data_IF_444538864738
#
_entry.id   IF_444538864738
#
_cell.length_a   1.000
_cell.length_b   1.000
_cell.length_c   1.000
_cell.angle_alpha   90.00
_cell.angle_beta   90.00
_cell.angle_gamma   90.00
#
_symmetry.space_group_name_H-M   'P 1'
#
loop_
_entity.id
_entity.type
_entity.pdbx_description
1 polymer ?
#
# COMPACT_ATOMS: atom_id res chain seq x y z
N UNK A 1 -7.63 -26.18 -9.24
CA UNK A 1 -6.80 -25.22 -9.84
C UNK A 1 -6.56 -23.91 -8.68
N UNK A 2 -5.59 -23.31 -8.16
CA UNK A 2 -5.15 -22.73 -7.50
C UNK A 2 -4.54 -21.42 -8.16
N UNK A 3 -5.29 -20.43 -7.41
CA UNK A 3 -4.71 -19.03 -8.14
C UNK A 3 -4.11 -18.62 -7.03
N UNK A 4 -2.84 -17.80 -7.41
CA UNK A 4 -1.90 -17.25 -6.75
C UNK A 4 -1.69 -15.99 -6.66
N UNK A 5 -1.94 -15.43 -8.35
CA UNK A 5 -1.93 -14.03 -8.57
C UNK A 5 -3.06 -13.41 -9.15
N UNK A 6 -3.59 -12.45 -8.88
CA UNK A 6 -5.35 -11.92 -8.88
C UNK A 6 -4.69 -10.66 -9.57
N UNK A 7 -5.11 -9.99 -10.66
CA UNK A 7 -5.17 -9.37 -11.18
C UNK A 7 -6.35 -8.39 -11.97
N UNK A 8 -6.82 -7.22 -11.15
CA UNK A 8 -8.09 -6.55 -11.23
C UNK A 8 -7.90 -5.23 -11.58
N UNK A 9 -8.06 -5.38 -12.98
CA UNK A 9 -8.10 -4.53 -14.00
C UNK A 9 -9.04 -3.13 -14.10
N UNK A 10 -10.31 -3.31 -13.31
CA UNK A 10 -11.26 -2.37 -13.28
C UNK A 10 -11.16 -1.77 -11.84
N UNK A 11 -11.76 -0.50 -11.29
CA UNK A 11 -12.19 -0.30 -10.15
C UNK A 11 -12.58 -1.25 -9.15
N UNK A 12 -12.28 -1.76 -7.85
CA UNK A 12 -12.88 -2.25 -7.02
C UNK A 12 -13.36 -1.56 -5.93
N UNK A 13 -14.31 -1.74 -5.15
CA UNK A 13 -14.72 -1.76 -3.65
C UNK A 13 -13.98 -2.13 -2.88
N UNK A 14 -13.39 -1.87 -1.62
CA UNK A 14 -12.99 -2.39 -0.64
C UNK A 14 -13.34 -3.53 0.20
N UNK A 15 -14.92 -3.68 -0.02
CA UNK A 15 -15.44 -5.08 0.69
C UNK A 15 -15.48 -5.99 -0.53
N UNK A 16 -15.71 -5.85 -1.94
CA UNK A 16 -15.64 -6.75 -2.58
C UNK A 16 -14.72 -7.23 -3.24
N UNK A 17 -13.44 -6.63 -2.66
CA UNK A 17 -12.28 -7.16 -2.81
C UNK A 17 -11.93 -8.14 -1.30
N UNK A 18 -12.45 -7.16 -0.33
CA UNK A 18 -12.24 -8.56 0.85
C UNK A 18 -13.19 -9.70 0.64
N UNK A 19 -14.28 -9.87 0.08
CA UNK A 19 -15.24 -11.08 -0.20
C UNK A 19 -14.12 -12.07 -1.26
N UNK A 20 -13.33 -11.62 -2.39
CA UNK A 20 -12.42 -12.02 -3.35
C UNK A 20 -11.21 -12.81 -2.47
N UNK A 21 -10.83 -11.92 -1.73
CA UNK A 21 -9.90 -12.31 -0.60
C UNK A 21 -9.97 -13.67 0.08
N UNK A 22 -11.11 -13.72 0.55
CA UNK A 22 -11.79 -14.26 1.75
C UNK A 22 -12.03 -15.99 0.86
N UNK A 23 -12.67 -15.54 -0.19
CA UNK A 23 -12.42 -16.50 -1.37
C UNK A 23 -11.32 -17.41 -2.19
N UNK A 24 -10.04 -17.00 -2.13
CA UNK A 24 -8.86 -17.01 -2.37
C UNK A 24 -8.04 -17.13 -1.82
N UNK A 25 -7.62 -17.94 -0.34
CA UNK A 25 -6.96 -18.46 0.81
C UNK A 25 -5.29 -18.86 0.38
N UNK A 26 -4.73 -18.47 -0.76
CA UNK A 26 -3.88 -18.81 -1.23
C UNK A 26 -3.13 -17.61 -2.25
N UNK A 27 -3.61 -16.68 -2.31
CA UNK A 27 -3.32 -15.53 -2.95
C UNK A 27 -1.82 -15.31 -2.32
N UNK A 28 -0.76 -14.99 -3.28
CA UNK A 28 0.40 -14.69 -3.02
C UNK A 28 0.52 -13.49 -3.59
N UNK A 29 0.14 -12.34 -4.75
CA UNK A 29 0.02 -11.90 -5.48
C UNK A 29 -0.68 -10.68 -5.55
N UNK A 30 -1.58 -9.42 -5.51
CA UNK A 30 -2.31 -8.87 -5.89
C UNK A 30 -1.81 -7.77 -6.46
N UNK A 31 -2.72 -7.80 -7.49
CA UNK A 31 -2.96 -6.07 -8.62
C UNK A 31 -3.99 -5.46 -9.14
N UNK A 32 -4.27 -4.03 -8.70
CA UNK A 32 -5.27 -3.59 -8.73
C UNK A 32 -5.18 -2.31 -9.43
N UNK A 33 -6.43 -2.07 -10.13
CA UNK A 33 -6.54 -0.78 -11.21
C UNK A 33 -6.22 0.54 -9.81
N UNK A 34 -7.82 0.75 -9.17
CA UNK A 34 -7.78 1.65 -8.31
C UNK A 34 -9.06 1.09 -7.39
N UNK A 35 -8.77 1.49 -6.04
CA UNK A 35 -9.72 1.19 -4.94
C UNK A 35 -10.86 2.35 -4.80
N UNK A 36 -11.94 1.70 -4.64
CA UNK A 36 -12.71 3.08 -4.20
C UNK A 36 -13.06 2.37 -2.33
N UNK A 37 -13.20 3.45 -1.99
CA UNK A 37 -13.33 3.39 -0.39
C UNK A 37 -15.36 4.18 -0.20
N UNK A 38 -15.54 4.28 -1.02
CA UNK A 38 -16.84 5.02 -0.96
C UNK A 38 -17.82 3.97 -1.26
N UNK A 39 -18.16 3.49 -0.58
CA UNK A 39 -19.27 2.31 -0.52
C UNK A 39 -20.75 3.25 -0.97
N UNK A 40 -21.70 2.59 -1.64
CA UNK A 40 -22.75 3.02 -1.60
C UNK A 40 -23.98 3.49 -0.15
N UNK A 41 -23.67 2.33 0.84
CA UNK A 41 -23.32 2.39 2.18
C UNK A 41 -22.92 2.64 3.01
N UNK A 42 -22.83 3.95 4.22
CA UNK A 42 -21.87 3.79 5.27
C UNK A 42 -21.96 2.77 6.15
N UNK A 43 -20.68 2.01 5.89
CA UNK A 43 -20.40 0.61 6.70
C UNK A 43 -19.85 1.69 8.10
N UNK A 44 -20.20 1.40 9.08
CA UNK A 44 -19.70 1.78 10.31
C UNK A 44 -17.75 1.58 10.43
N UNK A 45 -17.09 1.72 11.49
CA UNK A 45 -15.60 1.50 11.36
C UNK A 45 -15.59 0.05 11.46
N UNK A 46 -16.25 -0.31 12.75
CA UNK A 46 -16.60 -1.65 13.04
C UNK A 46 -16.99 -3.15 12.27
N UNK A 47 -17.97 -2.41 11.03
CA UNK A 47 -18.03 -3.33 9.97
C UNK A 47 -16.83 -3.71 9.58
N UNK A 48 -15.82 -2.33 9.13
CA UNK A 48 -14.67 -2.51 8.28
C UNK A 48 -13.63 -3.38 9.07
N UNK A 49 -14.01 -2.95 10.72
CA UNK A 49 -12.59 -3.89 11.27
C UNK A 49 -12.94 -5.49 11.48
N UNK A 50 -14.11 -5.66 11.42
CA UNK A 50 -14.87 -7.16 11.59
C UNK A 50 -14.41 -7.99 10.04
N UNK A 51 -14.60 -7.35 9.20
CA UNK A 51 -13.71 -7.55 7.73
C UNK A 51 -13.04 -7.72 7.60
N UNK A 52 -11.58 -6.80 8.08
CA UNK A 52 -10.23 -7.13 7.81
C UNK A 52 -9.80 -8.29 8.81
N UNK A 53 -10.20 -8.53 10.00
CA UNK A 53 -9.67 -9.47 10.79
C UNK A 53 -9.75 -11.14 10.09
N UNK A 54 -11.37 -11.54 9.06
CA UNK A 54 -11.37 -12.60 8.36
C UNK A 54 -10.48 -12.48 7.30
N UNK A 55 -9.62 -11.60 6.90
CA UNK A 55 -8.62 -11.78 5.73
C UNK A 55 -7.41 -12.16 6.37
N UNK A 56 -6.82 -12.12 7.31
CA UNK A 56 -5.97 -12.50 8.14
C UNK A 56 -5.29 -13.71 7.80
N UNK A 57 -6.06 -14.59 6.96
CA UNK A 57 -5.74 -15.57 5.93
C UNK A 57 -5.24 -15.83 5.01
N UNK A 58 -4.93 -14.77 4.33
CA UNK A 58 -3.93 -14.80 3.20
C UNK A 58 -2.39 -14.26 3.70
N UNK A 59 -1.74 -14.97 2.57
CA UNK A 59 -0.53 -14.58 2.74
C UNK A 59 0.16 -13.84 1.53
N UNK A 60 -0.59 -12.91 1.12
CA UNK A 60 -0.13 -12.01 0.25
C UNK A 60 1.32 -11.08 0.06
N UNK A 61 1.95 -11.30 -0.16
CA UNK A 61 3.32 -10.89 0.07
C UNK A 61 3.33 -9.48 -0.87
N UNK A 62 2.88 -9.68 -2.15
CA UNK A 62 2.97 -8.43 -2.96
C UNK A 62 2.02 -7.38 -3.81
N UNK A 63 1.89 -6.59 -3.65
CA UNK A 63 0.46 -5.80 -3.90
C UNK A 63 1.12 -4.55 -4.52
N UNK A 64 0.32 -4.28 -6.06
CA UNK A 64 0.59 -3.53 -6.85
C UNK A 64 -0.58 -2.73 -7.32
N UNK A 65 -0.62 -1.51 -6.96
CA UNK A 65 -1.87 -0.32 -6.98
C UNK A 65 -1.43 0.36 -8.40
N UNK A 66 -2.08 -0.01 -9.36
CA UNK A 66 -1.42 1.25 -10.48
C UNK A 66 -1.91 2.66 -10.57
N UNK A 67 -2.80 2.63 -9.36
CA UNK A 67 -3.21 3.89 -9.15
C UNK A 67 -3.76 4.36 -7.53
N UNK A 68 -3.44 5.40 -7.07
CA UNK A 68 -4.44 5.93 -5.36
C UNK A 68 -4.36 7.32 -5.79
N UNK A 69 -5.79 7.81 -5.84
CA UNK A 69 -6.37 9.26 -5.29
C UNK A 69 -6.36 9.51 -4.25
N UNK A 70 -6.69 8.56 -3.52
CA UNK A 70 -6.48 8.85 -1.64
C UNK A 70 -5.44 8.36 -0.96
N UNK A 71 -4.73 8.74 -0.01
CA UNK A 71 -3.72 8.05 0.51
C UNK A 71 -4.49 6.80 1.67
N UNK A 72 -5.29 7.01 1.99
CA UNK A 72 -6.60 6.24 2.91
C UNK A 72 -6.94 4.97 2.16
N UNK A 73 -6.32 4.80 0.42
CA UNK A 73 -6.61 3.20 -0.40
C UNK A 73 -5.16 2.92 0.08
N UNK A 74 -3.73 3.00 0.37
CA UNK A 74 -3.12 2.34 1.09
C UNK A 74 -3.24 1.75 2.10
N UNK A 75 -3.54 2.59 3.18
CA UNK A 75 -4.40 2.42 4.63
C UNK A 75 -4.53 1.11 4.82
N UNK A 76 -5.84 1.03 3.76
CA UNK A 76 -6.79 -0.21 3.25
C UNK A 76 -6.49 -1.42 2.97
N UNK A 77 -5.25 -1.35 2.14
CA UNK A 77 -4.44 -2.24 1.47
C UNK A 77 -3.36 -2.79 2.83
N UNK A 78 -2.60 -2.11 3.58
CA UNK A 78 -1.70 -2.42 4.29
C UNK A 78 -3.12 -3.29 5.88
N UNK A 79 -4.07 -2.50 5.98
CA UNK A 79 -4.99 -3.30 6.76
C UNK A 79 -5.62 -4.89 6.49
N UNK A 80 -5.82 -4.62 4.90
CA UNK A 80 -6.40 -5.96 4.20
C UNK A 80 -5.49 -6.95 4.02
N UNK A 81 -3.75 -6.92 3.60
CA UNK A 81 -2.79 -7.72 3.30
C UNK A 81 -2.01 -7.39 4.57
N UNK A 82 -2.27 -7.87 5.88
CA UNK A 82 -0.85 -8.12 6.78
C UNK A 82 -0.04 -8.86 6.85
N UNK A 83 0.19 -9.64 5.57
CA UNK A 83 1.81 -10.43 5.49
C UNK A 83 2.25 -9.63 4.17
N UNK A 84 1.96 -8.12 3.74
CA UNK A 84 2.53 -7.58 3.24
C UNK A 84 4.12 -7.38 2.98
N UNK A 85 5.03 -7.95 2.28
CA UNK A 85 6.63 -7.46 2.03
C UNK A 85 6.77 -6.10 1.30
N UNK A 86 6.29 -6.78 -0.10
CA UNK A 86 6.14 -5.75 -1.19
C UNK A 86 5.21 -4.52 -1.70
N UNK A 87 5.00 -3.53 -1.60
CA UNK A 87 4.06 -2.23 -2.38
C UNK A 87 4.65 -1.73 -3.08
N UNK A 88 4.31 -1.73 -4.43
CA UNK A 88 4.22 -1.09 -5.68
C UNK A 88 3.14 0.20 -5.90
N UNK A 89 3.61 1.42 -6.07
CA UNK A 89 2.42 2.30 -6.51
C UNK A 89 2.80 3.36 -7.79
N UNK A 90 2.19 2.60 -8.59
CA UNK A 90 2.32 3.39 -9.72
C UNK A 90 1.83 4.74 -10.41
N UNK A 91 1.24 4.99 -9.64
CA UNK A 91 0.68 6.93 -9.86
C UNK A 91 -0.13 7.00 -8.46
N UNK A 92 0.11 8.24 -7.87
CA UNK A 92 -0.23 9.34 -6.57
C UNK A 92 -0.68 10.41 -7.79
N UNK A 93 -2.02 10.04 -8.02
CA UNK A 93 -3.03 11.51 -8.81
C UNK A 93 -3.46 12.57 -7.86
N UNK A 94 -2.14 13.75 -7.97
CA UNK A 94 -2.23 14.77 -7.19
C UNK A 94 -2.28 14.72 -6.07
N UNK A 95 -2.12 13.84 -5.54
CA UNK A 95 -1.03 13.57 -4.17
C UNK A 95 0.33 13.94 -4.33
N UNK A 96 0.75 14.86 -2.97
CA UNK A 96 1.83 15.01 -2.68
C UNK A 96 2.78 14.05 -2.20
N UNK A 97 3.66 13.91 -2.63
CA UNK A 97 4.89 12.56 -2.51
C UNK A 97 4.89 12.92 -1.06
N UNK A 98 6.16 14.05 -0.56
CA UNK A 98 6.50 14.18 0.79
C UNK A 98 5.74 13.72 1.87
N UNK A 99 3.91 14.48 1.53
CA UNK A 99 2.89 13.88 2.42
C UNK A 99 1.77 12.43 2.35
N UNK A 100 2.64 12.04 1.00
CA UNK A 100 2.28 10.59 1.13
C UNK A 100 2.90 9.94 1.84
N UNK A 101 4.38 9.77 1.42
CA UNK A 101 5.34 9.14 2.36
C UNK A 101 5.57 9.69 4.18
N UNK A 102 5.14 10.54 4.66
CA UNK A 102 5.32 10.97 6.14
C UNK A 102 3.93 10.04 6.37
N UNK A 103 2.93 10.17 5.80
CA UNK A 103 1.12 9.63 6.53
C UNK A 103 1.37 8.26 6.00
N UNK A 104 1.96 7.75 5.70
CA UNK A 104 2.19 6.39 5.18
C UNK A 104 3.09 5.71 6.48
N UNK A 105 4.42 6.33 6.32
CA UNK A 105 5.52 6.01 7.50
C UNK A 105 4.41 6.31 8.62
N UNK A 106 4.16 6.89 9.08
CA UNK A 106 3.03 6.95 10.58
C UNK A 106 1.95 5.42 10.72
N UNK A 107 1.32 5.55 9.05
CA UNK A 107 0.35 4.63 9.83
C UNK A 107 1.12 3.42 9.79
N UNK A 108 2.46 2.53 9.04
CA UNK A 108 3.26 1.68 8.99
C UNK A 108 3.67 1.41 10.48
N UNK A 109 3.37 2.69 11.37
CA UNK A 109 4.40 2.47 12.87
C UNK A 109 3.01 2.43 13.58
N UNK A 110 2.09 2.40 13.47
CA UNK A 110 0.58 2.86 14.26
C UNK A 110 0.45 1.53 14.32
N UNK A 111 0.27 0.78 13.10
CA UNK A 111 -0.15 -0.33 12.98
C UNK A 111 0.44 -1.17 13.21
N UNK A 112 1.75 -1.49 13.72
CA UNK A 112 2.94 -2.21 13.51
C UNK A 112 3.02 -3.49 12.93
N UNK A 113 2.65 -2.42 11.48
CA UNK A 113 3.31 -3.87 10.31
C UNK A 113 4.56 -4.54 10.21
N UNK A 114 5.51 -5.48 10.31
CA UNK A 114 6.76 -5.80 10.82
C UNK A 114 6.93 -6.57 9.56
N UNK A 115 6.07 -6.63 8.92
CA UNK A 115 6.05 -7.50 6.99
C UNK A 115 6.71 -6.83 6.39
N UNK A 116 6.02 -5.63 6.00
CA UNK A 116 6.49 -4.72 4.59
C UNK A 116 8.05 -4.09 4.98
N UNK A 117 8.45 -4.27 3.85
CA UNK A 117 9.92 -4.08 3.61
C UNK A 117 10.62 -3.89 2.48
N UNK A 118 9.46 -3.18 1.46
CA UNK A 118 9.68 -2.51 0.46
C UNK A 118 8.68 -1.58 -0.01
N UNK A 119 8.90 -0.29 -0.07
CA UNK A 119 7.82 0.44 -0.78
C UNK A 119 8.58 0.80 -1.93
N UNK A 120 7.86 1.20 -3.41
CA UNK A 120 8.05 1.46 -4.58
C UNK A 120 7.10 1.90 -5.55
N UNK A 121 7.39 3.68 -5.22
CA UNK A 121 6.36 4.44 -5.79
C UNK A 121 7.16 5.14 -7.22
N UNK A 122 5.77 5.00 -8.29
CA UNK A 122 6.37 6.01 -9.24
C UNK A 122 6.20 7.34 -9.38
N UNK A 123 7.21 8.36 -9.46
CA UNK A 123 7.10 9.49 -9.39
C UNK A 123 8.01 10.59 -10.72
N UNK A 124 7.31 10.37 -11.75
CA UNK A 124 8.28 10.93 -13.10
C UNK A 124 8.79 11.80 -12.93
N UNK A 125 8.27 12.89 -11.91
CA UNK A 125 9.05 14.21 -11.67
C UNK A 125 10.68 14.04 -10.47
N UNK A 126 10.37 12.87 -10.26
CA UNK A 126 12.04 12.76 -9.02
C UNK A 126 13.06 13.00 -9.95
N UNK A 127 13.38 13.80 -9.23
CA UNK A 127 15.22 13.85 -9.04
C UNK A 127 15.97 13.79 -7.83
N UNK A 128 17.27 13.86 -8.34
CA UNK A 128 18.40 14.20 -6.85
C UNK A 128 17.99 14.57 -5.95
N UNK A 129 17.45 15.95 -6.19
CA UNK A 129 16.94 17.03 -5.15
C UNK A 129 15.76 16.71 -3.81
N UNK A 130 14.77 15.87 -4.63
CA UNK A 130 13.27 15.37 -4.63
C UNK A 130 14.29 14.01 -3.40
N UNK A 131 14.57 13.65 -4.14
CA UNK A 131 15.68 12.03 -3.55
C UNK A 131 16.01 12.50 -2.04
N UNK A 132 17.11 13.69 -1.86
CA UNK A 132 18.01 14.24 -0.91
C UNK A 132 16.69 14.34 -0.25
N UNK A 133 15.12 15.40 -0.31
CA UNK A 133 14.87 16.00 0.57
C UNK A 133 13.67 15.35 1.13
N UNK A 134 13.44 13.89 0.55
CA UNK A 134 12.52 12.87 0.78
C UNK A 134 13.54 11.99 1.93
N UNK A 135 14.76 12.36 2.18
CA UNK A 135 15.45 11.23 2.80
C UNK A 135 15.75 12.08 4.05
N UNK A 136 16.00 13.07 4.09
CA UNK A 136 16.13 13.97 5.09
C UNK A 136 14.88 14.32 5.91
N UNK A 137 13.92 14.46 5.03
CA UNK A 137 12.31 14.10 5.61
C UNK A 137 12.28 13.22 6.64
N UNK A 138 12.40 11.68 6.02
CA UNK A 138 12.08 10.92 7.00
C UNK A 138 13.46 10.15 7.86
N UNK A 139 14.79 10.90 7.69
CA UNK A 139 15.68 11.11 9.17
C UNK A 139 14.67 12.02 10.05
N UNK A 140 14.88 13.01 9.96
CA UNK A 140 14.59 14.34 10.99
C UNK A 140 13.10 13.92 11.52
N UNK A 141 12.49 13.71 11.04
CA UNK A 141 11.23 12.91 11.68
C UNK A 141 10.92 11.55 12.22
N UNK A 142 12.25 11.10 12.02
CA UNK A 142 12.57 9.51 12.76
C UNK A 142 11.08 8.48 12.45
N UNK A 143 10.76 8.62 10.75
CA UNK A 143 9.80 7.85 10.31
C UNK A 143 10.22 6.28 10.10
N UNK A 144 11.59 6.09 9.74
CA UNK A 144 12.11 5.00 9.22
C UNK A 144 13.38 4.85 10.06
N UNK A 145 13.69 3.40 10.24
CA UNK A 145 15.27 3.16 10.86
C UNK A 145 15.54 2.49 9.78
N UNK A 146 16.84 2.51 9.66
CA UNK A 146 17.82 1.19 8.90
C UNK A 146 17.29 1.01 6.96
N UNK A 147 16.80 2.35 7.12
CA UNK A 147 16.46 2.34 5.87
C UNK A 147 17.53 2.60 4.74
N UNK A 148 16.80 2.28 3.33
CA UNK A 148 17.86 2.26 2.28
C UNK A 148 16.86 3.14 0.81
N UNK A 149 17.24 4.00 0.29
CA UNK A 149 16.82 5.13 -0.64
C UNK A 149 17.23 4.80 -1.77
N UNK A 150 16.65 4.12 -3.22
CA UNK A 150 17.45 4.42 -4.91
C UNK A 150 16.02 4.90 -5.69
N UNK A 151 16.57 5.30 -6.60
CA UNK A 151 15.38 6.15 -7.97
C UNK A 151 16.71 5.36 -8.56
N UNK A 152 15.54 4.73 -9.70
CA UNK A 152 15.53 3.91 -11.07
C UNK A 152 14.76 4.45 -11.80
N UNK A 153 15.32 5.34 -12.75
CA UNK A 153 14.52 6.12 -13.45
C UNK A 153 13.23 6.83 -13.06
N UNK A 154 12.06 6.82 -12.95
CA UNK A 154 10.89 7.56 -12.44
C UNK A 154 10.48 6.87 -11.09
N UNK A 155 11.10 5.89 -10.74
CA UNK A 155 10.69 5.20 -9.74
C UNK A 155 11.48 5.03 -8.40
N UNK A 156 11.02 5.74 -7.09
CA UNK A 156 11.50 5.38 -5.95
C UNK A 156 11.47 4.37 -4.95
N UNK A 157 12.28 3.33 -4.74
CA UNK A 157 12.09 2.65 -3.86
C UNK A 157 12.65 2.46 -2.24
N UNK A 158 12.04 2.51 -1.16
CA UNK A 158 12.71 2.75 -0.25
C UNK A 158 12.34 1.10 0.43
N UNK A 159 13.67 0.84 1.01
CA UNK A 159 13.69 -1.11 1.58
C UNK A 159 14.20 -0.16 3.13
N UNK A 160 13.39 -1.25 3.85
CA UNK A 160 14.11 -1.06 5.20
C UNK A 160 14.00 -2.77 6.07
N UNK A 161 14.19 -2.87 7.26
CA UNK A 161 14.79 -4.26 8.00
C UNK A 161 13.84 -4.13 8.98
#
# INVERSE_FOLDING_TARGET
MQINHLDIEQQIFIIKLGEILFSLPHLDSLKLNTISTSYPRSLTEEELIQSYCLISRNKITEVCLQKIDRIEEAYFILALCSHIEQLRINSLKNINVELFLRSFFIEIQRREIPTLKLLCICVPTADDKMMKKLEIMIKNENLLWNFTMKRLMDQIYIQWK
#
